data_IF_256630736278
#
_entry.id   IF_256630736278
#
_cell.length_a   1.000
_cell.length_b   1.000
_cell.length_c   1.000
_cell.angle_alpha   90.00
_cell.angle_beta   90.00
_cell.angle_gamma   90.00
#
_symmetry.space_group_name_H-M   'P 1'
#
loop_
_entity.id
_entity.type
_entity.pdbx_description
1 polymer ?
#
# COMPACT_ATOMS: atom_id res chain seq x y z
N UNK A 1 -50.10 -9.41 60.84
CA UNK A 1 -49.01 -10.63 61.06
C UNK A 1 -48.83 -10.57 59.69
N UNK A 2 -46.54 -9.96 59.91
CA UNK A 2 -45.62 -10.60 59.97
C UNK A 2 -45.53 -11.65 58.68
N UNK A 3 -44.20 -11.18 58.09
CA UNK A 3 -43.26 -12.14 57.83
C UNK A 3 -43.23 -13.03 56.34
N UNK A 4 -42.62 -12.21 54.57
CA UNK A 4 -41.40 -13.21 54.72
C UNK A 4 -40.91 -12.17 53.06
N UNK A 5 -39.82 -11.32 53.96
CA UNK A 5 -38.59 -11.88 53.56
C UNK A 5 -38.56 -12.97 51.65
N UNK A 6 -37.93 -11.91 50.78
CA UNK A 6 -36.47 -12.71 50.05
C UNK A 6 -36.36 -11.18 49.23
N UNK A 7 -35.54 -10.51 49.38
CA UNK A 7 -34.33 -10.86 48.96
C UNK A 7 -33.90 -10.55 47.11
N UNK A 8 -33.70 -9.53 46.58
CA UNK A 8 -32.50 -8.97 45.94
C UNK A 8 -32.34 -9.92 44.33
N UNK A 9 -31.60 -9.52 43.19
CA UNK A 9 -31.51 -8.36 42.96
C UNK A 9 -31.79 -7.81 41.59
N UNK A 10 -31.34 -6.32 41.99
CA UNK A 10 -30.83 -5.21 40.92
C UNK A 10 -30.28 -5.61 40.02
N UNK A 11 -29.96 -5.42 38.99
CA UNK A 11 -28.87 -5.34 37.61
C UNK A 11 -30.11 -5.46 36.22
N UNK A 12 -30.48 -4.56 35.79
CA UNK A 12 -30.48 -4.58 34.58
C UNK A 12 -30.20 -2.46 33.99
N UNK A 13 -29.10 -2.45 34.16
CA UNK A 13 -28.56 -1.63 33.54
C UNK A 13 -28.51 -1.61 31.37
N UNK A 14 -29.95 -1.57 31.30
CA UNK A 14 -29.98 -0.98 29.96
C UNK A 14 -29.65 -0.35 29.40
N UNK A 15 -28.30 0.01 29.09
CA UNK A 15 -27.14 1.22 28.07
C UNK A 15 -26.67 0.48 26.70
N UNK A 16 -28.43 0.86 26.27
CA UNK A 16 -28.53 0.27 25.17
C UNK A 16 -28.49 1.51 24.11
N UNK A 17 -27.70 2.61 24.41
CA UNK A 17 -27.28 3.99 23.56
C UNK A 17 -25.84 3.94 23.48
N UNK A 18 -24.97 3.94 22.58
CA UNK A 18 -24.21 4.53 21.95
C UNK A 18 -23.41 3.29 20.72
N UNK A 19 -23.27 4.06 19.43
CA UNK A 19 -22.08 4.09 18.68
C UNK A 19 -22.53 3.17 17.41
N UNK A 20 -23.35 3.69 16.80
CA UNK A 20 -23.25 3.61 15.32
C UNK A 20 -23.07 4.95 14.56
N UNK A 21 -21.89 5.64 14.78
CA UNK A 21 -21.40 6.65 14.70
C UNK A 21 -20.09 5.95 14.19
N UNK A 22 -19.21 5.63 13.22
CA UNK A 22 -19.05 6.36 11.88
C UNK A 22 -18.55 5.30 11.24
N UNK A 23 -19.36 4.86 10.41
CA UNK A 23 -19.35 4.54 8.88
C UNK A 23 -18.11 5.88 8.20
N UNK A 24 -16.51 5.77 8.54
CA UNK A 24 -15.47 6.67 8.22
C UNK A 24 -15.73 5.95 6.89
N UNK A 25 -16.73 6.01 5.52
CA UNK A 25 -16.05 6.06 4.21
C UNK A 25 -14.93 6.86 4.39
N UNK A 26 -13.80 6.35 4.52
CA UNK A 26 -12.69 6.69 3.47
C UNK A 26 -12.55 7.07 2.56
N UNK A 27 -13.04 7.83 1.66
CA UNK A 27 -13.18 7.97 0.38
C UNK A 27 -11.57 8.06 -0.12
N UNK A 28 -11.33 6.83 -0.29
CA UNK A 28 -10.15 7.06 -1.36
C UNK A 28 -9.99 8.13 -2.19
N UNK A 29 -9.56 9.21 -1.79
CA UNK A 29 -8.90 10.15 -3.10
C UNK A 29 -8.81 9.37 -4.07
N UNK A 30 -8.71 9.23 -4.68
CA UNK A 30 -8.24 8.71 -6.22
C UNK A 30 -7.11 9.42 -6.45
N UNK A 31 -5.94 9.11 -5.87
CA UNK A 31 -4.87 10.03 -6.33
C UNK A 31 -4.23 9.24 -7.38
N UNK A 32 -4.32 10.84 -8.21
CA UNK A 32 -3.97 9.79 -9.41
C UNK A 32 -2.54 9.10 -9.99
N UNK A 33 -2.21 7.71 -9.75
CA UNK A 33 -1.31 7.05 -9.77
C UNK A 33 -0.94 6.72 -11.23
N UNK A 34 0.75 6.32 -11.39
CA UNK A 34 1.03 5.93 -12.03
C UNK A 34 1.93 5.09 -12.08
N UNK A 35 2.35 4.34 -13.46
CA UNK A 35 2.48 2.63 -13.60
C UNK A 35 3.53 3.02 -13.96
N UNK A 36 4.97 2.57 -13.60
CA UNK A 36 6.57 2.45 -13.58
C UNK A 36 6.77 0.78 -13.89
N UNK A 37 7.49 0.60 -14.98
CA UNK A 37 8.25 -0.52 -14.82
C UNK A 37 9.32 -0.70 -14.88
N UNK A 38 9.89 -1.59 -14.63
CA UNK A 38 11.80 -1.71 -14.12
C UNK A 38 12.05 -1.67 -15.67
N UNK A 39 13.03 -1.02 -15.92
CA UNK A 39 14.43 -1.06 -17.06
C UNK A 39 15.82 -0.77 -16.80
N UNK A 40 16.12 -1.55 -15.64
CA UNK A 40 17.32 -1.72 -14.98
C UNK A 40 18.37 -2.90 -16.10
N UNK A 41 19.59 -2.55 -15.82
CA UNK A 41 19.93 -3.70 -16.31
C UNK A 41 20.28 -4.83 -15.92
N UNK A 42 20.00 -4.93 -14.46
CA UNK A 42 19.88 -6.05 -14.10
C UNK A 42 19.50 -6.04 -13.07
N UNK A 43 18.76 -7.03 -11.91
CA UNK A 43 17.85 -7.39 -10.56
C UNK A 43 19.09 -6.85 -9.23
N UNK A 44 20.23 -6.29 -9.47
CA UNK A 44 21.01 -6.02 -7.88
C UNK A 44 19.60 -4.99 -7.14
N UNK A 45 19.86 -5.20 -5.75
CA UNK A 45 19.31 -3.88 -4.91
C UNK A 45 19.43 -2.62 -5.19
N UNK A 46 20.89 -1.92 -5.90
CA UNK A 46 21.23 -1.04 -6.01
C UNK A 46 20.88 -0.22 -7.50
N UNK A 47 20.80 -1.65 -8.42
CA UNK A 47 19.73 -1.20 -9.63
C UNK A 47 17.89 -0.69 -9.34
N UNK A 48 17.81 -1.57 -8.61
CA UNK A 48 16.21 -1.77 -8.48
C UNK A 48 15.94 -0.35 -7.63
N UNK A 49 16.42 -0.19 -6.50
CA UNK A 49 16.47 1.11 -6.20
C UNK A 49 16.79 2.51 -6.70
N UNK A 50 17.64 2.56 -7.31
CA UNK A 50 18.00 3.45 -8.23
C UNK A 50 16.42 4.28 -9.65
N UNK A 51 15.51 4.78 -8.82
CA UNK A 51 14.47 5.58 -9.58
C UNK A 51 14.79 6.00 -11.43
N UNK A 52 16.18 6.20 -11.48
CA UNK A 52 16.18 6.57 -13.05
C UNK A 52 15.95 4.63 -14.19
N UNK A 53 16.04 4.32 -13.50
CA UNK A 53 15.91 2.46 -13.90
C UNK A 53 14.43 2.38 -13.83
N UNK A 54 13.48 3.11 -13.63
CA UNK A 54 12.12 3.28 -14.04
C UNK A 54 11.57 3.73 -14.88
N UNK A 55 10.82 3.24 -15.87
CA UNK A 55 10.30 4.62 -17.16
C UNK A 55 8.87 3.67 -16.87
N UNK A 56 7.83 4.73 -17.13
CA UNK A 56 6.44 5.30 -17.36
C UNK A 56 5.72 4.28 -18.40
N UNK A 57 5.17 3.23 -18.00
CA UNK A 57 4.99 2.18 -18.96
C UNK A 57 3.65 1.64 -18.65
N UNK A 58 2.06 2.14 -18.61
CA UNK A 58 0.80 1.41 -18.57
C UNK A 58 0.09 0.49 -18.93
N UNK A 59 1.03 0.20 -20.09
CA UNK A 59 0.85 -1.40 -20.72
C UNK A 59 1.09 -2.42 -20.12
N UNK A 60 2.32 -2.46 -19.24
CA UNK A 60 2.76 -3.73 -18.40
C UNK A 60 2.13 -4.81 -17.97
N UNK A 61 1.95 -5.68 -18.27
CA UNK A 61 1.44 -7.07 -18.00
C UNK A 61 3.39 -7.47 -17.13
N UNK A 62 3.44 -8.01 -16.12
CA UNK A 62 4.20 -8.76 -15.39
C UNK A 62 4.16 -9.98 -15.89
N UNK A 63 5.47 -10.56 -15.96
CA UNK A 63 5.24 -12.25 -16.28
C UNK A 63 5.23 -12.47 -14.54
N UNK A 64 4.50 -13.37 -14.54
CA UNK A 64 4.46 -14.42 -13.50
C UNK A 64 5.83 -14.91 -12.50
N UNK A 65 6.89 -14.24 -12.54
CA UNK A 65 7.96 -14.27 -12.28
C UNK A 65 8.04 -13.86 -10.86
N UNK A 66 7.81 -14.48 -9.57
CA UNK A 66 7.57 -14.30 -8.15
C UNK A 66 9.01 -13.13 -7.70
N UNK A 67 8.82 -12.34 -6.90
CA UNK A 67 9.95 -11.77 -5.79
C UNK A 67 11.52 -11.11 -6.92
N UNK A 68 10.36 -10.72 -8.10
CA UNK A 68 11.62 -9.91 -8.97
C UNK A 68 11.24 -8.36 -9.26
N UNK A 69 11.56 -7.20 -9.26
CA UNK A 69 11.05 -6.01 -9.53
C UNK A 69 10.65 -6.16 -11.24
N UNK A 70 9.24 -5.73 -10.92
CA UNK A 70 8.97 -5.42 -12.34
C UNK A 70 7.95 -4.17 -12.87
N UNK A 71 6.66 -4.12 -11.68
CA UNK A 71 5.90 -2.52 -11.96
C UNK A 71 5.58 -2.08 -10.52
N UNK A 72 5.18 -0.95 -10.41
CA UNK A 72 4.90 -0.31 -9.44
C UNK A 72 4.17 0.99 -9.80
N UNK A 73 2.54 1.12 -8.73
CA UNK A 73 2.17 2.13 -9.32
C UNK A 73 1.95 3.20 -8.11
N UNK A 74 2.55 4.12 -8.53
CA UNK A 74 3.22 5.50 -7.53
C UNK A 74 2.49 6.83 -7.30
N UNK A 75 2.17 7.26 -6.49
CA UNK A 75 1.18 8.17 -6.69
C UNK A 75 1.77 9.47 -7.30
N UNK A 76 0.94 10.47 -7.38
CA UNK A 76 1.60 11.38 -8.18
C UNK A 76 2.37 12.62 -7.51
N UNK A 77 2.33 12.63 -6.63
CA UNK A 77 3.45 13.35 -5.29
C UNK A 77 4.74 12.78 -5.33
N UNK A 78 4.99 11.70 -5.63
CA UNK A 78 6.06 11.07 -5.79
C UNK A 78 7.06 11.28 -7.62
N UNK A 79 6.13 11.52 -8.30
CA UNK A 79 6.59 11.74 -10.10
C UNK A 79 6.67 13.01 -10.36
N UNK A 80 7.26 12.88 -11.01
CA UNK A 80 7.92 14.35 -11.73
C UNK A 80 7.17 14.63 -13.23
N UNK A 81 7.03 15.60 -13.64
CA UNK A 81 6.01 15.69 -14.94
C UNK A 81 5.23 14.97 -15.20
N UNK A 82 3.77 14.84 -14.52
CA UNK A 82 3.22 13.73 -14.71
C UNK A 82 2.37 14.07 -15.83
N UNK A 83 2.21 15.03 -16.36
CA UNK A 83 1.20 15.05 -17.58
C UNK A 83 2.04 15.05 -18.79
N UNK A 84 3.51 14.97 -18.84
CA UNK A 84 4.43 14.96 -19.84
C UNK A 84 4.92 13.67 -19.84
N UNK A 85 5.90 13.86 -19.30
CA UNK A 85 7.29 12.66 -19.85
C UNK A 85 7.00 12.77 -18.17
N UNK A 86 6.64 11.24 -17.48
CA UNK A 86 6.15 10.87 -16.09
C UNK A 86 7.86 10.11 -15.64
N UNK A 87 8.15 10.58 -14.68
CA UNK A 87 9.99 10.18 -13.87
C UNK A 87 9.64 9.77 -12.55
N UNK A 88 10.11 9.13 -11.76
CA UNK A 88 9.95 8.85 -10.08
C UNK A 88 11.02 9.61 -9.98
N UNK A 89 10.18 10.64 -8.81
CA UNK A 89 11.16 11.60 -8.02
C UNK A 89 12.46 10.62 -6.71
N UNK A 90 13.73 10.95 -6.82
CA UNK A 90 14.25 10.41 -5.84
C UNK A 90 13.72 10.23 -4.31
N UNK A 91 13.23 11.21 -4.12
CA UNK A 91 12.09 11.18 -2.81
C UNK A 91 11.26 9.56 -2.30
N UNK A 92 10.94 8.89 -3.43
CA UNK A 92 10.17 8.02 -2.93
C UNK A 92 10.88 6.68 -2.62
N UNK A 93 12.41 7.28 -2.71
CA UNK A 93 12.93 6.24 -1.33
C UNK A 93 12.90 4.74 -1.21
N UNK A 94 13.11 3.56 -2.88
CA UNK A 94 12.67 2.71 -2.97
C UNK A 94 13.44 1.92 -2.24
N UNK A 95 12.98 1.03 -1.28
CA UNK A 95 13.45 0.02 0.01
C UNK A 95 12.84 -1.59 -1.19
N UNK A 96 13.95 -2.43 -1.42
CA UNK A 96 14.11 -3.41 -1.63
C UNK A 96 14.38 -4.98 -0.89
N UNK A 97 14.06 -5.85 -1.48
CA UNK A 97 14.77 -7.07 -0.38
C UNK A 97 14.82 -8.21 -1.66
N UNK A 98 15.76 -9.23 -1.25
CA UNK A 98 16.42 -10.26 -2.03
C UNK A 98 15.93 -11.80 -2.10
N UNK A 99 15.37 -12.09 -3.28
CA UNK A 99 14.89 -13.34 -3.10
C UNK A 99 15.84 -14.11 -4.49
N UNK A 100 16.62 -15.15 -3.96
CA UNK A 100 17.06 -16.18 -5.02
C UNK A 100 18.26 -15.85 -5.89
N UNK A 101 18.97 -14.10 -5.38
CA UNK A 101 19.59 -13.25 -6.30
C UNK A 101 19.11 -12.32 -6.99
N UNK A 102 17.82 -11.87 -6.71
CA UNK A 102 17.08 -11.20 -7.76
C UNK A 102 16.51 -9.95 -6.78
N UNK A 103 16.75 -8.60 -6.52
CA UNK A 103 16.34 -7.57 -6.18
C UNK A 103 14.71 -7.75 -7.02
N UNK A 104 13.77 -7.06 -5.69
CA UNK A 104 12.39 -7.06 -5.90
C UNK A 104 11.80 -5.35 -5.03
N UNK A 105 10.60 -4.84 -5.36
CA UNK A 105 10.64 -3.74 -4.17
C UNK A 105 9.88 -4.80 -3.48
N UNK A 106 10.35 -3.83 -1.83
CA UNK A 106 9.27 -4.46 -0.43
C UNK A 106 8.52 -3.29 -0.22
N UNK A 107 9.03 -1.54 -0.42
CA UNK A 107 8.24 -0.78 0.45
C UNK A 107 9.09 0.63 -0.55
N UNK A 108 8.46 1.46 -0.15
CA UNK A 108 8.76 3.24 -0.42
C UNK A 108 8.61 3.94 0.52
N UNK A 109 8.62 5.57 0.35
CA UNK A 109 7.99 6.39 0.91
C UNK A 109 6.81 6.57 0.77
N UNK A 110 6.12 6.29 -0.35
CA UNK A 110 4.81 6.10 -0.81
C UNK A 110 4.19 4.97 -0.09
N UNK A 111 3.34 5.53 1.02
CA UNK A 111 2.77 4.69 1.83
C UNK A 111 1.35 3.99 1.29
N UNK A 112 1.21 4.53 -0.03
CA UNK A 112 0.04 3.90 -1.39
C UNK A 112 0.37 3.06 -2.12
N UNK A 113 1.98 3.01 -2.14
CA UNK A 113 2.36 2.36 -3.16
C UNK A 113 1.61 0.72 -3.64
N UNK A 114 1.40 0.96 -4.75
CA UNK A 114 0.66 -0.37 -5.18
C UNK A 114 2.56 -1.35 -5.94
N UNK A 115 2.66 -2.70 -5.39
CA UNK A 115 3.85 -3.34 -5.50
C UNK A 115 3.52 -4.65 -6.49
N UNK A 116 3.51 -4.66 -8.21
CA UNK A 116 3.28 -6.00 -8.91
C UNK A 116 4.41 -6.45 -9.49
N UNK A 117 4.12 -7.80 -8.94
CA UNK A 117 4.92 -8.72 -8.68
C UNK A 117 5.72 -9.17 -7.14
N UNK A 118 5.18 -8.77 -6.14
CA UNK A 118 5.01 -9.70 -4.78
C UNK A 118 4.28 -10.83 -5.02
N UNK A 119 4.99 -11.82 -4.61
CA UNK A 119 4.06 -13.32 -4.67
C UNK A 119 3.17 -12.81 -2.92
N UNK A 120 1.93 -13.16 -3.78
CA UNK A 120 0.75 -13.22 -2.55
C UNK A 120 1.43 -14.91 -1.46
#
# INVERSE_FOLDING_TARGET
MQNLKKMLPLMALVLGMGLVLTQSAFKTTKTDQYTFRYNGPNYSQANVENEANWIHDESVACTDVPQKACSIKVDASFVNNPLTTPTLKSSLNLATDLYSGTAFVEGSDDGSMEIINRQQ
#
